data_IF_252145209530
#
_entry.id   IF_252145209530
#
_cell.length_a   1.000
_cell.length_b   1.000
_cell.length_c   1.000
_cell.angle_alpha   90.00
_cell.angle_beta   90.00
_cell.angle_gamma   90.00
#
_symmetry.space_group_name_H-M   'P 1'
#
loop_
_entity.id
_entity.type
_entity.pdbx_description
1 polymer ?
#
# COMPACT_ATOMS: atom_id res chain seq x y z
N UNK A 1 3.06 -12.37 5.89
CA UNK A 1 3.09 -10.67 5.81
C UNK A 1 2.07 -9.90 6.23
N UNK A 2 2.21 -8.53 6.50
CA UNK A 2 1.50 -8.07 6.88
C UNK A 2 0.62 -7.57 5.22
N UNK A 3 -1.38 -6.87 5.55
CA UNK A 3 -1.52 -6.98 4.48
C UNK A 3 -1.36 -5.57 3.52
N UNK A 4 -0.92 -4.95 4.39
CA UNK A 4 -0.39 -3.52 3.61
C UNK A 4 0.81 -3.54 3.16
N UNK A 5 1.69 -4.61 3.49
CA UNK A 5 3.11 -4.74 3.09
C UNK A 5 2.95 -5.58 1.94
N UNK A 6 2.02 -6.28 1.86
CA UNK A 6 1.80 -6.99 0.73
C UNK A 6 1.13 -5.94 -0.43
N UNK A 7 0.50 -5.40 -0.37
CA UNK A 7 -0.11 -4.66 -1.02
C UNK A 7 0.22 -3.00 -2.03
N UNK A 8 1.68 -2.92 -1.12
CA UNK A 8 2.47 -2.22 -1.68
C UNK A 8 3.32 -3.05 -2.59
N UNK A 9 3.67 -4.02 -2.07
CA UNK A 9 4.65 -5.11 -3.11
C UNK A 9 3.77 -5.41 -4.35
N UNK A 10 2.64 -5.65 -4.46
CA UNK A 10 1.56 -5.75 -5.67
C UNK A 10 1.46 -4.43 -6.25
N UNK A 11 1.16 -3.57 -5.77
CA UNK A 11 1.17 -1.81 -6.40
C UNK A 11 2.28 -1.49 -6.96
N UNK A 12 3.53 -1.59 -6.58
CA UNK A 12 4.78 -1.53 -7.44
C UNK A 12 5.31 -2.42 -8.72
N UNK A 13 4.64 -4.04 -8.27
CA UNK A 13 4.64 -4.45 -9.56
C UNK A 13 3.72 -4.12 -10.53
N UNK A 14 2.29 -3.50 -10.23
CA UNK A 14 1.55 -3.08 -11.28
C UNK A 14 2.06 -2.09 -12.61
N UNK A 15 2.62 -1.03 -11.39
CA UNK A 15 3.29 0.44 -11.71
C UNK A 15 4.41 -0.25 -12.88
N UNK A 16 5.20 -0.89 -12.71
CA UNK A 16 6.05 -1.33 -13.20
C UNK A 16 5.24 -1.89 -14.87
N UNK A 17 4.42 -2.72 -14.73
CA UNK A 17 3.69 -3.69 -15.50
C UNK A 17 3.41 -2.49 -16.93
N UNK A 18 2.14 -1.33 -16.14
CA UNK A 18 1.48 -0.35 -16.20
C UNK A 18 2.22 0.15 -17.49
N UNK A 19 3.53 1.20 -16.92
CA UNK A 19 4.59 1.54 -17.34
C UNK A 19 4.99 1.10 -18.88
N UNK A 20 5.25 -0.23 -19.34
CA UNK A 20 6.13 -1.18 -19.91
C UNK A 20 5.08 -0.83 -21.15
N UNK A 21 3.62 -1.20 -20.55
CA UNK A 21 2.74 -1.09 -21.26
C UNK A 21 2.45 0.00 -22.09
N UNK A 22 2.34 1.30 -21.28
CA UNK A 22 2.32 2.26 -21.80
C UNK A 22 3.34 2.64 -22.59
N UNK A 23 4.72 2.88 -22.58
CA UNK A 23 5.55 2.93 -23.78
C UNK A 23 5.50 2.16 -24.34
N UNK A 24 5.28 0.54 -24.59
CA UNK A 24 4.69 -0.18 -26.00
C UNK A 24 4.13 0.39 -26.34
N UNK A 25 2.38 0.77 -25.94
CA UNK A 25 1.49 2.08 -26.62
C UNK A 25 1.79 3.11 -27.39
N UNK A 26 2.48 3.62 -26.82
CA UNK A 26 2.94 5.12 -27.12
C UNK A 26 4.12 4.79 -28.46
N UNK A 27 4.66 3.57 -28.68
CA UNK A 27 5.33 3.58 -29.64
C UNK A 27 4.34 2.96 -30.72
N UNK A 28 3.71 2.25 -30.52
CA UNK A 28 2.52 1.98 -31.62
C UNK A 28 1.71 3.05 -32.24
N UNK A 29 1.30 3.95 -31.54
CA UNK A 29 0.58 4.98 -32.09
C UNK A 29 1.52 5.96 -32.59
N UNK A 30 3.24 5.99 -32.59
CA UNK A 30 4.25 6.71 -33.57
C UNK A 30 4.41 5.75 -34.57
N UNK A 31 4.02 4.15 -35.16
CA UNK A 31 4.19 3.86 -36.38
C UNK A 31 2.76 4.23 -37.10
N UNK A 32 1.83 4.89 -36.36
CA UNK A 32 0.98 5.34 -37.49
C UNK A 32 0.98 6.10 -38.56
N UNK A 33 0.37 6.34 -39.79
CA UNK A 33 1.12 7.17 -41.14
C UNK A 33 0.48 8.56 -40.33
N UNK A 34 1.20 9.75 -40.81
CA UNK A 34 1.35 11.09 -40.02
C UNK A 34 0.62 11.50 -40.76
N UNK A 35 -0.43 11.41 -42.40
CA UNK A 35 -1.82 11.72 -42.71
C UNK A 35 -3.15 11.36 -42.08
N UNK A 36 -2.56 10.96 -40.65
CA UNK A 36 -3.96 10.53 -39.40
C UNK A 36 -3.77 10.85 -38.21
N UNK A 37 -2.78 12.31 -38.28
CA UNK A 37 -2.53 13.27 -36.97
C UNK A 37 -3.29 13.48 -36.53
N UNK A 38 -4.68 13.71 -36.90
CA UNK A 38 -5.89 13.80 -35.75
C UNK A 38 -6.30 12.13 -35.02
N UNK A 39 -5.77 11.30 -35.94
CA UNK A 39 -5.88 10.21 -34.70
C UNK A 39 -4.91 9.89 -33.72
N UNK A 40 -3.55 10.02 -34.44
CA UNK A 40 -2.17 10.29 -33.38
C UNK A 40 -2.39 11.22 -31.88
N UNK A 41 -2.72 12.39 -32.28
CA UNK A 41 -3.16 13.31 -30.90
C UNK A 41 -4.23 12.84 -30.39
N UNK A 42 -5.65 12.41 -30.89
CA UNK A 42 -6.75 11.49 -29.82
C UNK A 42 -5.99 10.77 -29.01
N UNK A 43 -5.12 9.45 -29.56
CA UNK A 43 -4.69 8.48 -28.87
C UNK A 43 -3.83 9.06 -28.25
N UNK A 44 -2.65 10.26 -28.33
CA UNK A 44 -1.95 10.13 -27.42
C UNK A 44 -2.76 11.24 -26.14
N UNK A 45 -3.94 11.85 -26.04
CA UNK A 45 -4.36 12.61 -25.08
C UNK A 45 -5.12 11.81 -24.36
N UNK A 46 -5.34 10.49 -24.68
CA UNK A 46 -6.33 9.22 -24.17
C UNK A 46 -5.21 8.48 -23.37
N UNK A 47 -3.82 8.54 -23.63
CA UNK A 47 -2.98 7.74 -23.01
C UNK A 47 -1.96 8.48 -21.58
N UNK A 48 -2.31 9.93 -22.11
CA UNK A 48 -2.31 10.69 -21.12
C UNK A 48 -3.14 10.83 -20.39
N UNK A 49 -4.72 10.79 -20.82
CA UNK A 49 -5.56 10.58 -19.23
C UNK A 49 -5.95 9.27 -18.77
N UNK A 50 -5.12 8.20 -19.08
CA UNK A 50 -5.23 7.12 -18.86
C UNK A 50 -3.85 6.93 -17.76
N UNK A 51 -2.92 7.78 -18.06
CA UNK A 51 -1.77 7.73 -17.02
C UNK A 51 -2.00 8.49 -15.46
N UNK A 52 -2.42 9.94 -16.06
CA UNK A 52 -3.35 10.30 -15.27
C UNK A 52 -4.04 9.35 -13.80
N UNK A 53 -5.23 8.89 -14.32
CA UNK A 53 -6.22 8.06 -13.14
C UNK A 53 -5.18 7.10 -12.91
N UNK A 54 -4.41 5.94 -13.44
CA UNK A 54 -3.55 5.14 -13.18
C UNK A 54 -2.97 6.28 -11.84
N UNK A 55 -2.28 6.96 -12.23
CA UNK A 55 -1.71 7.74 -11.24
C UNK A 55 -1.95 8.02 -9.97
N UNK A 56 -3.13 8.52 -10.23
CA UNK A 56 -4.31 8.65 -8.98
C UNK A 56 -5.02 7.73 -8.34
N UNK A 57 -5.31 6.60 -9.23
CA UNK A 57 -5.68 4.75 -8.49
C UNK A 57 -4.35 4.50 -7.68
N UNK A 58 -2.74 4.85 -8.11
CA UNK A 58 -1.79 4.04 -7.45
C UNK A 58 -2.06 5.14 -5.71
N UNK A 59 -1.91 6.37 -6.31
CA UNK A 59 -1.63 7.25 -4.72
C UNK A 59 -3.03 6.69 -3.89
N UNK A 60 -3.61 6.64 -4.34
CA UNK A 60 -5.22 6.24 -3.39
C UNK A 60 -4.90 4.74 -2.86
N UNK A 61 -4.30 3.80 -3.44
CA UNK A 61 -3.73 2.92 -2.93
C UNK A 61 -2.63 2.63 -2.05
N UNK A 62 -1.64 3.20 -2.37
CA UNK A 62 -0.98 3.80 -1.49
C UNK A 62 -0.81 3.98 0.21
N UNK A 63 -2.25 5.53 -0.21
CA UNK A 63 -2.63 5.94 1.07
C UNK A 63 -3.26 4.46 1.78
N UNK A 64 -3.99 3.42 1.40
CA UNK A 64 -4.91 2.53 1.46
C UNK A 64 -4.02 1.73 2.61
N UNK A 65 -3.14 1.14 1.75
CA UNK A 65 -1.84 -0.30 2.22
C UNK A 65 -1.15 0.76 3.53
N UNK A 66 -0.42 1.94 3.55
CA UNK A 66 0.03 2.58 4.58
C UNK A 66 -0.45 2.68 5.42
N UNK A 67 -1.42 3.42 5.57
CA UNK A 67 -2.67 2.91 6.60
C UNK A 67 -3.22 1.32 7.48
N UNK A 68 -3.19 0.85 6.31
CA UNK A 68 -3.49 -0.72 7.19
C UNK A 68 -2.33 -0.84 7.64
N UNK A 69 -1.04 -0.67 7.46
CA UNK A 69 0.43 -0.63 7.99
C UNK A 69 0.32 -0.29 9.37
N UNK A 70 -0.43 0.87 9.15
CA UNK A 70 -0.22 1.64 10.53
C UNK A 70 -1.10 0.76 11.77
N UNK A 71 -1.81 0.51 11.14
CA UNK A 71 -3.27 0.01 12.01
C UNK A 71 -2.98 -1.11 12.64
N UNK A 72 -2.05 -2.14 11.85
CA UNK A 72 -2.00 -3.44 11.79
C UNK A 72 -0.66 -3.22 12.98
N UNK A 73 0.19 -2.47 12.81
CA UNK A 73 1.20 -1.74 13.89
C UNK A 73 0.81 -1.89 15.68
N UNK A 74 -0.50 -1.07 15.10
CA UNK A 74 -0.89 0.10 16.55
C UNK A 74 -1.55 -1.05 17.71
N UNK A 75 -2.01 -2.56 16.55
CA UNK A 75 -3.06 -3.34 17.40
C UNK A 75 -2.11 -3.97 18.20
N UNK A 76 -1.03 -4.47 16.97
CA UNK A 76 -0.23 -5.56 17.69
C UNK A 76 0.76 -4.64 19.32
N UNK A 77 0.79 -3.29 19.03
CA UNK A 77 1.34 -2.56 20.27
C UNK A 77 0.71 -2.83 21.33
N UNK A 78 -1.06 -2.48 21.21
CA UNK A 78 -1.73 -2.13 21.95
C UNK A 78 -1.55 -3.65 23.00
N UNK A 79 -1.73 -5.02 21.88
CA UNK A 79 -2.15 -6.35 22.62
C UNK A 79 -0.75 -6.33 23.32
N UNK A 80 0.62 -6.26 22.87
CA UNK A 80 1.67 -6.65 23.76
C UNK A 80 1.35 -5.41 24.95
N UNK A 81 0.72 -4.29 25.12
CA UNK A 81 0.37 -3.52 25.98
C UNK A 81 -0.33 -4.14 27.06
N UNK A 82 -1.50 -4.41 26.86
CA UNK A 82 -2.05 -5.41 27.52
C UNK A 82 -2.17 -6.77 28.06
N UNK A 83 -0.80 -7.65 27.61
CA UNK A 83 -0.58 -8.72 28.15
C UNK A 83 0.26 -8.29 29.11
N UNK A 84 1.66 -7.26 28.83
CA UNK A 84 2.61 -6.32 30.23
C UNK A 84 1.86 -6.42 31.32
N UNK A 85 0.33 -5.34 31.07
CA UNK A 85 -0.63 -4.79 32.80
C UNK A 85 -0.99 -6.13 33.15
N UNK A 86 -1.32 -7.27 32.50
CA UNK A 86 -1.64 -8.27 32.63
C UNK A 86 -0.81 -9.36 33.65
N UNK A 87 0.53 -9.16 33.14
CA UNK A 87 1.39 -9.70 33.97
C UNK A 87 2.03 -8.83 35.08
N UNK A 88 1.85 -7.46 35.17
CA UNK A 88 1.86 -6.67 36.33
C UNK A 88 1.09 -7.16 37.33
N UNK A 89 -0.22 -7.46 36.55
CA UNK A 89 -1.05 -7.14 37.74
C UNK A 89 -1.13 -8.61 38.50
N UNK A 90 -0.71 -9.72 38.13
CA UNK A 90 -0.85 -11.51 38.27
C UNK A 90 0.10 -10.52 39.79
N UNK A 91 1.52 -9.98 39.17
CA UNK A 91 2.68 -10.30 39.90
C UNK A 91 2.52 -9.28 41.33
N UNK A 92 1.44 -8.19 41.14
CA UNK A 92 1.13 -7.61 41.95
C UNK A 92 0.13 -8.49 43.02
N UNK A 93 -0.94 -9.31 42.49
CA UNK A 93 -1.94 -10.12 43.77
C UNK A 93 -0.83 -11.40 44.18
N UNK A 94 0.35 -11.79 43.20
CA UNK A 94 1.31 -12.89 44.17
C UNK A 94 1.78 -12.30 45.30
N UNK A 95 2.40 -11.35 45.12
CA UNK A 95 2.96 -10.28 45.97
C UNK A 95 2.07 -10.11 47.60
N UNK A 96 0.63 -9.94 47.12
CA UNK A 96 -0.28 -9.91 48.19
C UNK A 96 -0.75 -10.68 48.91
N UNK A 97 -0.53 -12.06 48.31
CA UNK A 97 -0.92 -13.22 48.82
C UNK A 97 0.60 -14.52 49.33
N UNK A 98 1.38 -14.00 49.15
CA UNK A 98 2.42 -14.09 49.41
C UNK A 98 4.03 -12.64 50.17
N UNK A 99 3.27 -12.11 51.20
CA UNK A 99 3.58 -11.58 51.87
C UNK A 99 5.28 -12.21 52.26
N UNK A 100 6.43 -11.44 52.15
CA UNK A 100 7.49 -12.65 52.80
C UNK A 100 7.27 -12.36 54.17
N UNK A 101 7.12 -14.11 54.57
CA UNK A 101 7.53 -13.88 56.37
C UNK A 101 8.31 -13.88 56.56
N UNK A 102 8.24 -12.77 57.55
CA UNK A 102 9.96 -12.57 58.27
C UNK A 102 11.14 -13.67 58.55
#
# INVERSE_FOLDING_TARGET
MAIGTTGIHWLDLLESEFDKSFVDLDMLIGEIDEDQIEIIYAARQKLTALSTAFAQLSHKSQVVFENSIKLELQLLMRINQSILDSFEISALYRYQIYPACP
#
